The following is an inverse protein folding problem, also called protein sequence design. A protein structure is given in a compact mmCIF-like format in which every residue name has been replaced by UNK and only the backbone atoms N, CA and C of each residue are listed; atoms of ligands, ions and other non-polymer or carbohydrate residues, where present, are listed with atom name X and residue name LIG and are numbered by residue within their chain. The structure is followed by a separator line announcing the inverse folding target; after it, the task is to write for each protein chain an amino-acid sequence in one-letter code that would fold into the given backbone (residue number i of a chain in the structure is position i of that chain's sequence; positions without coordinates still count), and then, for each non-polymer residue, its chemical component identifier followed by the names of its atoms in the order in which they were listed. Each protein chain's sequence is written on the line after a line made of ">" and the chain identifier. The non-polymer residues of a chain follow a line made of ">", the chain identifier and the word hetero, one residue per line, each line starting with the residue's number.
data_IF_520213294802
#
_entry.id   IF_520213294802
#
_cell.length_a   1.000
_cell.length_b   1.000
_cell.length_c   1.000
_cell.angle_alpha   90.00
_cell.angle_beta   90.00
_cell.angle_gamma   90.00
#
_symmetry.space_group_name_H-M   'P 1'
#
loop_
_entity.id
_entity.type
_entity.pdbx_description
1 polymer ?
#
# COMPACT_ATOMS: atom_id res chain seq x y z
N UNK A 1 14.58 -3.41 22.64
CA UNK A 1 13.32 -2.94 21.13
C UNK A 1 11.99 -3.67 21.59
N UNK A 2 11.13 -3.04 21.34
CA UNK A 2 9.53 -3.47 21.48
C UNK A 2 9.02 -4.42 20.16
N UNK A 3 8.56 -5.19 19.86
CA UNK A 3 7.65 -5.45 18.70
C UNK A 3 7.39 -4.02 18.06
N UNK A 4 6.48 -3.88 18.52
CA UNK A 4 5.93 -2.45 18.62
C UNK A 4 6.62 -1.09 17.95
N UNK A 5 7.91 -1.64 18.48
CA UNK A 5 9.24 -0.36 17.51
C UNK A 5 9.29 -0.80 16.30
N UNK A 6 9.47 -2.40 16.43
CA UNK A 6 9.50 -2.63 14.45
C UNK A 6 8.66 -2.05 13.47
N UNK A 7 7.28 -2.39 13.83
CA UNK A 7 6.17 -1.70 13.20
C UNK A 7 6.16 0.01 12.75
N UNK A 8 6.45 0.56 13.94
CA UNK A 8 6.88 2.21 13.52
C UNK A 8 8.02 2.21 12.91
N UNK A 9 9.02 1.73 12.94
CA UNK A 9 10.28 1.18 12.06
C UNK A 9 9.74 1.19 10.93
N UNK A 10 9.34 0.22 10.22
CA UNK A 10 8.57 -0.60 9.38
C UNK A 10 7.69 0.71 8.13
N UNK A 11 7.06 1.88 9.17
CA UNK A 11 6.26 2.84 8.61
C UNK A 11 7.43 3.43 7.41
N UNK A 12 8.20 4.06 8.61
CA UNK A 12 9.17 4.71 7.46
C UNK A 12 9.57 4.35 6.77
N UNK A 13 9.64 3.02 5.91
CA UNK A 13 10.56 2.57 4.65
C UNK A 13 9.46 2.39 3.71
N UNK A 14 7.91 2.29 4.41
CA UNK A 14 7.08 2.51 3.92
C UNK A 14 6.50 3.76 2.97
N UNK A 15 6.54 4.81 3.81
CA UNK A 15 6.49 6.08 3.55
C UNK A 15 7.94 6.45 3.05
N UNK A 16 8.80 6.29 3.01
CA UNK A 16 9.67 6.23 1.55
C UNK A 16 9.45 6.18 0.47
N UNK A 17 8.60 4.56 0.36
CA UNK A 17 8.19 3.99 -1.09
C UNK A 17 6.99 4.72 -1.46
N UNK A 18 6.07 5.35 -0.48
CA UNK A 18 5.13 6.30 -1.09
C UNK A 18 5.86 7.14 -1.93
N UNK A 19 6.59 8.04 -1.09
CA UNK A 19 7.01 9.31 -1.69
C UNK A 19 7.86 8.75 -3.23
N UNK A 20 8.43 7.93 -3.37
CA UNK A 20 8.75 7.32 -4.45
C UNK A 20 7.80 7.06 -5.52
N UNK A 21 6.82 6.74 -5.32
CA UNK A 21 5.74 6.35 -5.70
C UNK A 21 4.99 7.69 -7.03
N UNK A 22 5.24 8.57 -5.77
CA UNK A 22 4.07 9.51 -5.54
C UNK A 22 5.33 10.77 -6.62
N UNK A 23 6.47 10.31 -6.75
CA UNK A 23 7.03 11.45 -7.69
C UNK A 23 7.37 10.87 -9.23
N UNK A 24 7.27 9.17 -9.07
CA UNK A 24 7.24 8.33 -9.98
C UNK A 24 6.01 9.03 -11.50
N UNK A 25 4.57 8.93 -10.33
CA UNK A 25 2.97 8.96 -10.98
C UNK A 25 3.01 10.69 -11.62
N UNK A 26 4.33 11.38 -10.67
CA UNK A 26 3.92 12.60 -11.31
C UNK A 26 4.51 13.14 -12.51
N UNK A 27 5.72 12.58 -12.63
CA UNK A 27 6.52 12.93 -13.99
C UNK A 27 5.74 11.72 -15.09
N UNK A 28 5.07 10.23 -14.40
CA UNK A 28 4.89 9.92 -15.87
C UNK A 28 3.43 10.38 -15.83
N UNK A 29 2.16 11.35 -15.30
CA UNK A 29 1.72 12.26 -15.38
C UNK A 29 1.75 13.16 -16.54
N UNK A 30 3.22 13.76 -16.69
CA UNK A 30 4.01 15.20 -17.28
C UNK A 30 4.40 13.97 -18.55
N UNK A 31 5.24 12.86 -18.36
CA UNK A 31 6.22 12.75 -19.78
C UNK A 31 5.40 11.39 -20.55
N UNK A 32 4.08 11.31 -19.66
CA UNK A 32 3.18 10.25 -20.59
C UNK A 32 4.01 8.78 -20.68
N UNK A 33 4.91 8.53 -19.83
CA UNK A 33 5.71 7.21 -20.16
C UNK A 33 6.65 7.08 -18.81
N UNK A 34 6.34 5.44 -18.39
CA UNK A 34 7.35 5.36 -17.18
C UNK A 34 8.21 4.07 -17.45
N UNK A 35 9.21 3.19 -16.57
CA UNK A 35 9.69 2.60 -17.06
C UNK A 35 8.52 1.27 -16.09
N UNK A 36 8.09 0.40 -16.98
CA UNK A 36 7.53 -1.23 -16.85
C UNK A 36 7.82 -1.61 -15.73
N UNK A 37 9.41 -1.70 -15.63
CA UNK A 37 10.42 -2.31 -14.66
C UNK A 37 10.43 -1.55 -13.09
N UNK A 38 10.14 -0.08 -13.36
CA UNK A 38 10.05 0.62 -12.08
C UNK A 38 8.87 -0.14 -11.57
N UNK A 39 8.04 0.46 -12.47
CA UNK A 39 6.22 -0.08 -11.65
C UNK A 39 6.17 -1.37 -11.23
N UNK A 40 7.06 -2.45 -11.47
CA UNK A 40 6.76 -3.86 -11.48
C UNK A 40 7.38 -3.77 -9.72
N UNK A 41 8.75 -3.39 -9.67
CA UNK A 41 9.31 -3.38 -8.66
C UNK A 41 8.73 -2.53 -7.13
N UNK A 42 8.13 -1.45 -7.57
CA UNK A 42 7.05 -0.96 -6.68
C UNK A 42 6.31 -1.34 -6.22
N UNK A 43 5.32 -2.07 -7.16
CA UNK A 43 4.58 -3.38 -7.06
C UNK A 43 4.94 -4.49 -5.43
N UNK A 44 5.97 -4.96 -5.93
CA UNK A 44 6.52 -6.12 -5.64
C UNK A 44 6.88 -5.74 -3.78
N UNK A 45 7.08 -4.71 -3.50
CA UNK A 45 7.50 -4.08 -2.54
C UNK A 45 5.92 -3.88 -1.91
N UNK A 46 5.33 -2.76 -2.36
CA UNK A 46 4.15 -2.97 -2.12
C UNK A 46 3.60 -4.63 -1.22
N UNK A 47 3.42 -5.40 -2.40
CA UNK A 47 2.89 -6.55 -2.24
C UNK A 47 3.97 -7.70 -0.72
N UNK A 48 4.97 -7.19 -0.71
CA UNK A 48 5.84 -8.13 -0.47
C UNK A 48 6.09 -7.55 1.23
N UNK A 49 6.37 -6.07 1.09
CA UNK A 49 6.62 -5.49 2.75
C UNK A 49 5.79 -4.88 3.09
N UNK A 50 5.23 -4.16 2.64
CA UNK A 50 3.80 -3.41 3.40
C UNK A 50 2.95 -4.48 3.39
N UNK A 51 2.14 -5.06 2.41
CA UNK A 51 1.10 -6.13 3.04
C UNK A 51 1.79 -7.40 3.41
N UNK A 52 2.26 -8.42 2.48
CA UNK A 52 2.64 -9.69 3.56
C UNK A 52 3.34 -9.22 4.72
N UNK A 53 4.41 -8.82 4.41
CA UNK A 53 5.24 -8.42 5.61
C UNK A 53 4.71 -7.76 7.10
N UNK A 54 4.50 -6.12 6.67
CA UNK A 54 3.77 -5.37 7.59
C UNK A 54 2.43 -5.64 8.12
N UNK A 55 1.62 -5.62 7.55
CA UNK A 55 0.10 -5.41 7.13
C UNK A 55 -0.19 -7.10 8.12
N UNK A 56 0.46 -8.25 7.55
CA UNK A 56 1.13 -9.71 7.83
C UNK A 56 1.32 -9.69 9.52
N UNK A 57 2.15 -8.39 10.16
CA UNK A 57 2.21 -8.78 11.10
C UNK A 57 1.42 -8.46 12.31
N UNK A 58 0.81 -7.57 11.74
CA UNK A 58 -0.53 -6.63 12.67
C UNK A 58 -1.79 -7.62 12.56
N UNK A 59 -2.30 -7.92 11.80
CA UNK A 59 -3.73 -9.31 11.26
C UNK A 59 -3.27 -10.15 12.28
N UNK A 60 -2.19 -10.95 11.62
CA UNK A 60 -1.85 -11.87 11.95
C UNK A 60 -1.25 -12.29 14.35
N UNK A 61 -0.56 -11.17 14.54
CA UNK A 61 -0.39 -10.97 16.00
C UNK A 61 -0.77 -9.47 16.85
N UNK A 62 -0.32 -8.77 16.05
CA UNK A 62 -0.82 -7.14 17.23
C UNK A 62 -2.41 -7.32 17.50
N UNK A 63 -3.17 -7.52 16.07
CA UNK A 63 -4.84 -7.17 16.11
C UNK A 63 -5.20 -8.35 17.49
N UNK A 64 -4.76 -9.67 17.03
CA UNK A 64 -5.51 -11.00 17.92
C UNK A 64 -5.11 -10.30 19.23
N UNK A 65 -3.78 -9.98 19.74
CA UNK A 65 -3.04 -9.15 21.04
C UNK A 65 -3.89 -8.42 21.40
N UNK A 66 -4.38 -7.31 20.72
CA UNK A 66 -5.11 -6.50 20.77
C UNK A 66 -6.53 -6.75 21.54
N UNK A 67 -7.29 -7.84 20.38
CA UNK A 67 -8.73 -8.37 20.74
C UNK A 67 -8.66 -9.01 22.48
N UNK A 68 -7.72 -9.88 22.21
CA UNK A 68 -7.22 -10.57 23.93
C UNK A 68 -7.50 -9.63 24.85
N UNK A 69 -7.16 -8.79 24.98
CA UNK A 69 -6.84 -7.02 25.42
C UNK A 69 -7.83 -6.39 25.82
N UNK A 70 -9.37 -6.79 24.87
CA UNK A 70 -10.21 -5.84 25.24
C UNK A 70 -10.49 -5.34 24.14
N UNK A 71 -9.69 -5.06 23.13
CA UNK A 71 -10.15 -4.25 21.87
C UNK A 71 -11.35 -4.90 21.25
N UNK A 72 -12.41 -4.48 20.91
CA UNK A 72 -13.13 -5.64 19.87
C UNK A 72 -12.78 -5.12 18.51
N UNK A 73 -12.57 -6.61 18.06
CA UNK A 73 -11.99 -7.06 16.44
C UNK A 73 -13.32 -5.90 15.65
N UNK A 74 -14.85 -6.51 15.78
CA UNK A 74 -15.64 -5.74 14.87
C UNK A 74 -16.21 -4.25 15.56
N UNK A 75 -16.57 -3.34 14.29
CA UNK A 75 -17.18 -1.74 15.18
C UNK A 75 -16.39 -1.16 16.13
N UNK A 76 -14.76 -1.95 16.13
CA UNK A 76 -13.78 -0.88 16.24
C UNK A 76 -12.64 -0.24 16.01
N UNK A 77 -11.56 -0.13 16.22
CA UNK A 77 -10.00 0.23 16.03
C UNK A 77 -9.57 -0.54 14.55
N UNK A 78 -9.39 -1.65 15.10
CA UNK A 78 -9.34 -3.14 14.22
C UNK A 78 -9.88 -3.66 13.08
N UNK A 79 -11.47 -3.19 13.20
CA UNK A 79 -12.25 -3.10 12.06
C UNK A 79 -11.46 -2.15 10.74
N UNK A 80 -11.42 -1.23 11.27
CA UNK A 80 -11.01 -0.04 10.77
C UNK A 80 -9.28 -0.08 9.82
N UNK A 81 -9.18 -1.04 10.38
CA UNK A 81 -7.56 -1.44 10.12
C UNK A 81 -7.40 -2.49 8.79
N UNK A 82 -8.81 -3.21 9.18
CA UNK A 82 -8.74 -4.44 8.56
C UNK A 82 -9.31 -4.35 7.12
N UNK A 83 -10.48 -2.78 7.27
CA UNK A 83 -11.14 -2.51 5.78
C UNK A 83 -9.84 -1.70 4.76
N UNK A 84 -9.29 -0.73 5.55
CA UNK A 84 -8.49 -0.08 4.61
C UNK A 84 -7.05 -0.98 4.08
N UNK A 85 -6.71 -2.07 4.61
CA UNK A 85 -6.05 -3.09 4.75
C UNK A 85 -6.65 -3.77 2.89
N UNK A 86 -7.98 -4.35 3.31
CA UNK A 86 -8.41 -4.78 2.12
C UNK A 86 -8.76 -4.15 0.80
N UNK A 87 -8.56 -2.67 1.40
CA UNK A 87 -8.79 -1.35 0.23
C UNK A 87 -7.60 -0.98 -0.59
N UNK A 88 -6.87 -0.97 0.21
CA UNK A 88 -5.04 -1.15 0.13
C UNK A 88 -5.15 -2.22 -0.91
N UNK A 89 -5.54 -3.05 -0.86
CA UNK A 89 -4.96 -4.49 -1.57
C UNK A 89 -5.80 -4.39 -2.72
N UNK A 90 -6.93 -4.11 -2.96
CA UNK A 90 -8.00 -3.35 -4.47
C UNK A 90 -7.17 -2.54 -5.06
N UNK A 91 -6.87 -1.65 -5.04
CA UNK A 91 -6.07 -0.67 -5.49
C UNK A 91 -4.83 -1.04 -5.99
N UNK A 92 -3.83 -2.25 -5.21
CA UNK A 92 -2.63 -2.67 -5.72
C UNK A 92 -3.05 -3.66 -6.61
N UNK A 93 -4.18 -4.74 -6.56
CA UNK A 93 -4.71 -5.56 -7.46
C UNK A 93 -4.97 -4.25 -9.07
N UNK A 94 -5.84 -3.39 -8.39
CA UNK A 94 -6.00 -2.59 -10.16
C UNK A 94 -4.46 -2.33 -10.73
N UNK A 95 -3.54 -1.51 -9.87
CA UNK A 95 -2.42 -1.51 -10.35
C UNK A 95 -2.03 -2.35 -11.34
N UNK A 96 -1.64 -3.26 -10.47
CA UNK A 96 -1.03 -5.00 -11.88
C UNK A 96 -1.93 -4.53 -12.63
N UNK A 97 -3.17 -4.68 -12.65
CA UNK A 97 -3.74 -5.21 -14.16
C UNK A 97 -3.26 -3.90 -15.32
N UNK A 98 -3.58 -2.79 -14.06
CA UNK A 98 -2.70 -1.92 -14.95
C UNK A 98 -1.11 -1.62 -16.07
N UNK A 99 -0.53 -2.04 -15.16
CA UNK A 99 0.45 -2.40 -15.78
C UNK A 99 1.00 -3.42 -16.61
N UNK A 100 -0.08 -4.67 -16.61
CA UNK A 100 -0.05 -5.61 -17.49
C UNK A 100 -0.27 -5.09 -19.00
N UNK A 101 -1.33 -4.26 -18.97
CA UNK A 101 -2.08 -3.51 -20.07
C UNK A 101 -1.13 -2.43 -20.63
N UNK A 102 -0.41 -2.02 -19.91
CA UNK A 102 0.24 -0.51 -19.87
C UNK A 102 1.63 -1.32 -21.28
N UNK A 103 2.31 -2.89 -20.60
CA UNK A 103 3.17 -3.52 -21.18
C UNK A 103 2.63 -3.77 -22.64
N UNK A 104 1.29 -4.20 -22.83
CA UNK A 104 0.87 -4.15 -24.22
C UNK A 104 0.64 -3.03 -25.20
N UNK A 105 1.23 -1.65 -24.50
CA UNK A 105 0.84 -0.76 -25.52
C UNK A 105 -0.42 0.28 -25.07
N UNK A 106 -1.27 -0.21 -23.88
CA UNK A 106 -2.25 0.70 -24.02
C UNK A 106 -2.19 1.81 -22.55
N UNK A 107 -2.25 3.02 -23.47
CA UNK A 107 -1.41 4.16 -22.65
C UNK A 107 -2.46 4.36 -21.52
N UNK A 108 -3.58 4.23 -22.19
CA UNK A 108 -5.06 4.29 -21.20
C UNK A 108 -4.72 3.85 -19.73
N UNK A 109 -3.94 2.40 -19.64
CA UNK A 109 -3.78 1.86 -18.65
C UNK A 109 -2.84 2.37 -17.98
N UNK A 110 -1.49 3.65 -18.18
CA UNK A 110 -0.66 4.27 -17.24
C UNK A 110 -1.79 5.30 -16.86
N UNK A 111 -2.77 5.81 -17.39
CA UNK A 111 -3.68 6.72 -16.58
C UNK A 111 -4.72 5.76 -15.52
N UNK A 112 -5.12 4.67 -15.60
CA UNK A 112 -5.65 3.55 -14.42
C UNK A 112 -4.61 3.46 -13.38
N UNK A 113 -3.61 3.21 -13.92
CA UNK A 113 -2.41 3.01 -12.90
C UNK A 113 -1.89 4.42 -11.99
N UNK A 114 -1.72 5.41 -12.50
CA UNK A 114 -1.46 6.58 -11.70
C UNK A 114 -3.00 7.11 -11.18
N UNK A 115 -3.96 6.92 -11.07
CA UNK A 115 -5.33 6.84 -10.13
C UNK A 115 -5.49 6.32 -9.21
N UNK A 116 -4.62 5.05 -9.42
CA UNK A 116 -5.17 3.80 -8.24
C UNK A 116 -3.66 4.09 -7.33
N UNK A 117 -2.88 4.78 -7.73
CA UNK A 117 -1.46 4.37 -7.25
C UNK A 117 -2.04 6.01 -6.04
N UNK A 118 -2.40 6.69 -6.72
CA UNK A 118 -2.43 8.73 -5.70
C UNK A 118 -3.86 8.06 -5.20
N UNK A 119 -4.77 7.18 -5.08
CA UNK A 119 -5.91 6.31 -4.44
C UNK A 119 -4.91 5.81 -3.11
N UNK A 120 -4.30 4.92 -3.38
CA UNK A 120 -3.30 3.94 -2.40
C UNK A 120 -2.40 4.67 -1.33
N UNK A 121 -1.78 5.95 -2.04
CA UNK A 121 -0.78 6.79 -1.25
C UNK A 121 -1.77 7.64 -0.50
N UNK A 122 -2.72 8.15 -0.53
CA UNK A 122 -3.65 8.97 0.30
C UNK A 122 -4.23 7.91 1.22
N UNK A 123 -4.96 6.71 1.21
CA UNK A 123 -5.06 5.83 2.04
C UNK A 123 -3.76 5.23 3.13
N UNK A 124 -2.59 5.43 2.51
CA UNK A 124 -1.57 4.66 3.23
C UNK A 124 -1.38 5.56 4.11
N UNK A 125 -0.90 6.80 3.57
CA UNK A 125 -0.68 7.72 4.53
C UNK A 125 -1.96 8.16 5.93
N UNK A 126 -2.77 8.00 5.39
CA UNK A 126 -4.05 8.41 6.70
C UNK A 126 -3.93 7.44 7.01
N UNK A 127 -3.77 6.08 6.60
CA UNK A 127 -4.00 4.56 7.45
C UNK A 127 -2.51 4.74 8.71
N UNK A 128 -1.22 4.87 7.91
CA UNK A 128 -0.38 4.61 9.24
C UNK A 128 -0.20 6.24 10.01
N UNK A 129 -0.98 7.24 9.64
CA UNK A 129 -1.20 8.55 10.95
C UNK A 129 -2.40 7.79 11.89
N UNK A 130 -3.06 6.60 11.48
CA UNK A 130 -4.14 5.98 13.00
C UNK A 130 -3.69 5.36 13.42
N UNK A 131 -2.66 4.50 13.28
CA UNK A 131 -1.74 3.47 13.49
C UNK A 131 -0.54 3.25 14.75
#
# INVERSE_FOLDING_TARGET
>A
MKPTDVLKNEHVEIKEMLSILDKIISKATLEQNVSVEDLEKILNFIKTFADKCHHGKEENILFPALEDAGIPRDGGPIAVMLIEHEEGRSYVKAMNKAVEKYKQGSRIALDEFIENARNYISLLEQHIWKE
#
